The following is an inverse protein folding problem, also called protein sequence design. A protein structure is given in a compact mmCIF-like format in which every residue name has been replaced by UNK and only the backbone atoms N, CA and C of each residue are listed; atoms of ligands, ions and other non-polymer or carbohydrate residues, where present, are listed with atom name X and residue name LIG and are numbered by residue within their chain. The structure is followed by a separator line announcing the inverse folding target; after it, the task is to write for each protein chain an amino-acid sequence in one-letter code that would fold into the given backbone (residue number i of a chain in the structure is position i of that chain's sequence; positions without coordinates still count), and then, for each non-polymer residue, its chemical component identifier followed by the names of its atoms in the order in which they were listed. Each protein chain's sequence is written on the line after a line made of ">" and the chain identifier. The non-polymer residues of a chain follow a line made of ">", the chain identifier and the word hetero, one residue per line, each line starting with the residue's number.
data_IF_481497774683
#
_entry.id   IF_481497774683
#
_cell.length_a   1.000
_cell.length_b   1.000
_cell.length_c   1.000
_cell.angle_alpha   90.00
_cell.angle_beta   90.00
_cell.angle_gamma   90.00
#
_symmetry.space_group_name_H-M   'P 1'
#
loop_
_entity.id
_entity.type
_entity.pdbx_description
1 polymer ?
#
# COMPACT_ATOMS: atom_id res chain seq x y z
N UNK A 1 -20.88 12.20 -29.82
CA UNK A 1 -21.43 10.56 -30.59
C UNK A 1 -20.89 9.98 -29.25
N UNK A 2 -22.44 9.62 -28.55
CA UNK A 2 -21.66 8.93 -27.10
C UNK A 2 -21.66 7.41 -27.88
N UNK A 3 -20.36 6.28 -27.87
CA UNK A 3 -21.13 5.09 -27.97
C UNK A 3 -20.86 4.23 -26.41
N UNK A 4 -22.17 3.97 -26.06
CA UNK A 4 -22.74 3.08 -24.64
C UNK A 4 -22.12 1.91 -25.83
N UNK A 5 -20.57 1.27 -24.96
CA UNK A 5 -20.93 -0.11 -25.22
C UNK A 5 -21.65 -1.00 -24.77
N UNK A 6 -23.29 -1.62 -25.49
CA UNK A 6 -24.09 -2.81 -24.75
C UNK A 6 -23.27 -4.31 -25.08
N UNK A 7 -23.01 -4.56 -23.81
CA UNK A 7 -22.68 -6.19 -23.13
C UNK A 7 -23.75 -6.68 -23.34
N UNK A 8 -24.03 -7.22 -24.74
CA UNK A 8 -25.12 -8.47 -25.27
C UNK A 8 -24.72 -9.91 -25.38
N UNK A 9 -25.07 -10.22 -23.44
CA UNK A 9 -24.42 -11.66 -23.64
C UNK A 9 -25.56 -12.78 -23.96
N UNK A 10 -25.96 -13.46 -25.12
CA UNK A 10 -27.10 -14.73 -25.24
C UNK A 10 -28.60 -14.21 -24.92
N UNK A 11 -28.80 -13.77 -26.43
CA UNK A 11 -30.48 -14.42 -26.30
C UNK A 11 -31.75 -14.37 -25.66
N UNK A 12 -31.77 -14.01 -24.61
CA UNK A 12 -32.20 -13.67 -23.91
C UNK A 12 -32.92 -11.93 -22.98
N UNK A 13 -33.81 -11.71 -23.32
CA UNK A 13 -34.36 -10.01 -23.17
C UNK A 13 -33.57 -9.55 -21.99
N UNK A 14 -33.29 -7.93 -22.86
CA UNK A 14 -32.78 -6.74 -21.89
C UNK A 14 -33.57 -6.61 -20.87
N UNK A 15 -33.26 -7.18 -19.62
CA UNK A 15 -33.66 -6.42 -18.44
C UNK A 15 -32.35 -5.65 -17.81
N UNK A 16 -32.54 -4.45 -18.41
CA UNK A 16 -31.45 -3.33 -18.18
C UNK A 16 -30.96 -3.79 -16.62
N UNK A 17 -29.63 -4.16 -16.53
CA UNK A 17 -28.93 -4.28 -15.32
C UNK A 17 -28.85 -2.65 -14.99
N UNK A 18 -29.19 -2.63 -13.70
CA UNK A 18 -29.26 -1.38 -12.77
C UNK A 18 -27.54 -0.85 -12.41
N UNK A 19 -27.46 -0.04 -12.95
CA UNK A 19 -25.75 0.67 -12.94
C UNK A 19 -25.36 0.46 -11.49
N UNK A 20 -24.01 0.22 -10.83
CA UNK A 20 -23.63 -0.10 -9.94
C UNK A 20 -24.21 1.03 -9.00
N UNK A 21 -24.37 0.35 -7.52
CA UNK A 21 -24.92 1.38 -6.68
C UNK A 21 -23.76 2.47 -6.44
N UNK A 22 -23.72 3.43 -5.79
CA UNK A 22 -22.83 4.83 -6.09
C UNK A 22 -21.83 4.29 -4.65
N UNK A 23 -22.31 3.75 -3.61
CA UNK A 23 -21.52 3.00 -2.86
C UNK A 23 -20.35 2.29 -3.38
N UNK A 24 -20.85 1.28 -4.57
CA UNK A 24 -20.04 0.13 -4.88
C UNK A 24 -18.82 1.29 -5.69
N UNK A 25 -19.30 2.15 -6.64
CA UNK A 25 -18.10 2.65 -7.33
C UNK A 25 -17.15 3.46 -6.36
N UNK A 26 -17.92 4.09 -5.73
CA UNK A 26 -16.66 4.73 -4.67
C UNK A 26 -15.67 4.03 -4.13
N UNK A 27 -16.52 2.63 -3.19
CA UNK A 27 -15.38 1.52 -3.25
C UNK A 27 -14.25 0.96 -3.95
N UNK A 28 -14.58 1.15 -5.22
CA UNK A 28 -14.47 0.65 -6.36
C UNK A 28 -12.71 1.61 -6.51
N UNK A 29 -13.68 3.09 -6.06
CA UNK A 29 -12.50 4.33 -6.68
C UNK A 29 -11.40 4.56 -5.41
N UNK A 30 -11.55 3.98 -4.21
CA UNK A 30 -10.90 3.88 -2.92
C UNK A 30 -9.66 2.68 -2.57
N UNK A 31 -9.85 1.79 -4.01
CA UNK A 31 -9.06 0.95 -4.33
C UNK A 31 -8.92 0.16 -2.69
N UNK A 32 -10.20 0.01 -2.04
CA UNK A 32 -9.75 -0.25 -0.82
C UNK A 32 -8.92 -1.61 -0.34
N UNK A 33 -8.54 -2.50 -1.86
CA UNK A 33 -7.61 -3.74 -1.38
C UNK A 33 -6.65 -3.13 -1.21
N UNK A 34 -5.72 -2.12 -1.79
CA UNK A 34 -4.69 -1.93 -1.45
C UNK A 34 -4.94 -0.75 -0.06
N UNK A 35 -5.73 -0.33 0.61
CA UNK A 35 -5.74 0.53 1.75
C UNK A 35 -5.13 -0.37 3.04
N UNK A 36 -5.29 -1.37 3.26
CA UNK A 36 -4.74 -2.59 4.46
C UNK A 36 -3.16 -2.53 4.13
N UNK A 37 -2.75 -2.60 3.06
CA UNK A 37 -1.15 -2.22 3.70
C UNK A 37 -0.81 -1.01 4.44
N UNK A 38 -1.23 -0.02 4.33
CA UNK A 38 -0.84 1.27 4.61
C UNK A 38 -1.60 1.07 6.60
N UNK A 39 -2.68 0.38 7.05
CA UNK A 39 -3.08 0.42 8.40
C UNK A 39 -2.26 -0.78 8.94
N UNK A 40 -2.10 -1.76 8.40
CA UNK A 40 -0.93 -3.06 9.15
C UNK A 40 0.08 -2.15 9.80
N UNK A 41 1.01 -1.03 9.04
CA UNK A 41 2.20 -0.45 9.69
C UNK A 41 2.08 0.58 10.73
N UNK A 42 1.03 0.85 10.39
CA UNK A 42 0.25 1.75 11.50
C UNK A 42 0.48 1.27 12.94
N UNK A 43 -0.65 0.41 12.70
CA UNK A 43 -0.81 -0.68 14.17
C UNK A 43 0.45 -1.35 14.44
N UNK A 44 1.37 -1.91 13.59
CA UNK A 44 2.89 -2.47 14.54
C UNK A 44 3.24 -1.04 15.04
N UNK A 45 4.03 -0.28 14.22
CA UNK A 45 4.61 0.84 15.18
C UNK A 45 3.70 1.06 16.19
N UNK A 46 2.05 1.11 16.76
CA UNK A 46 1.80 1.56 18.20
C UNK A 46 1.84 0.59 18.89
N UNK A 47 1.78 -0.73 18.46
CA UNK A 47 1.93 -1.62 19.61
C UNK A 47 2.95 -2.13 19.94
N UNK A 48 4.32 -1.74 18.68
CA UNK A 48 6.06 -2.16 19.47
C UNK A 48 6.17 -0.74 20.15
N UNK A 49 5.51 0.40 20.38
CA UNK A 49 5.81 1.41 21.21
C UNK A 49 4.95 0.95 22.39
N UNK A 50 3.58 0.11 22.40
CA UNK A 50 3.15 -0.20 23.80
C UNK A 50 4.26 -1.97 23.92
N UNK A 51 4.80 -2.68 23.63
CA UNK A 51 5.90 -3.68 23.72
C UNK A 51 7.01 -2.92 24.55
N UNK A 52 7.67 -1.68 24.20
CA UNK A 52 8.62 -0.68 25.17
C UNK A 52 8.37 -0.48 26.19
N UNK A 53 6.98 -0.45 26.55
CA UNK A 53 6.65 0.16 27.86
C UNK A 53 5.30 1.41 27.66
N UNK A 54 5.22 1.55 26.44
CA UNK A 54 4.40 2.59 26.42
C UNK A 54 2.96 2.31 26.01
N UNK A 55 1.96 2.26 26.71
CA UNK A 55 0.93 2.09 27.09
C UNK A 55 0.46 2.97 25.95
N UNK A 56 -0.39 2.41 25.41
CA UNK A 56 -1.36 3.28 24.28
C UNK A 56 -1.82 4.03 24.44
N UNK A 57 -2.28 5.16 24.06
CA UNK A 57 -3.24 6.04 23.91
C UNK A 57 -4.45 6.02 22.65
N UNK A 58 -5.57 5.61 23.67
CA UNK A 58 -6.19 5.13 22.58
C UNK A 58 -7.10 6.46 21.67
N UNK A 59 -7.39 7.76 21.94
CA UNK A 59 -6.98 8.72 20.57
C UNK A 59 -6.30 8.83 19.97
N UNK A 60 -5.07 9.00 20.51
CA UNK A 60 -3.82 9.13 19.59
C UNK A 60 -3.40 7.95 18.27
N UNK A 61 -3.65 6.78 18.76
CA UNK A 61 -3.66 5.55 18.33
C UNK A 61 -4.60 5.35 17.23
N UNK A 62 -6.20 5.57 17.25
CA UNK A 62 -7.24 6.04 16.57
C UNK A 62 -6.72 6.93 15.08
N UNK A 63 -6.62 8.00 15.96
CA UNK A 63 -6.13 9.10 15.05
C UNK A 63 -4.94 8.94 13.76
N UNK A 64 -3.74 8.35 14.53
CA UNK A 64 -3.03 7.96 13.31
C UNK A 64 -3.44 6.62 12.51
N UNK A 65 -4.39 5.71 12.83
CA UNK A 65 -4.46 4.82 11.56
C UNK A 65 -5.72 5.72 10.69
N UNK A 66 -6.62 6.33 11.40
CA UNK A 66 -7.21 6.90 10.87
C UNK A 66 -6.76 7.97 9.91
N UNK A 67 -5.71 8.56 10.27
CA UNK A 67 -5.05 9.95 9.72
C UNK A 67 -4.40 9.46 7.67
N UNK A 68 -3.91 7.99 8.61
CA UNK A 68 -2.83 7.57 7.44
C UNK A 68 -4.06 6.18 6.53
N UNK A 69 -4.90 6.24 6.88
CA UNK A 69 -5.85 5.57 6.26
C UNK A 69 -6.90 6.81 4.87
N UNK A 70 -6.92 7.77 5.64
CA UNK A 70 -7.41 8.74 4.81
C UNK A 70 -6.69 9.66 3.86
N UNK A 71 -5.47 9.90 4.25
CA UNK A 71 -4.17 9.76 3.45
C UNK A 71 -4.13 8.97 2.45
N UNK A 72 -4.18 7.68 2.71
CA UNK A 72 -4.64 6.24 1.51
C UNK A 72 -5.75 6.90 0.68
N UNK A 73 -6.56 6.78 0.58
CA UNK A 73 -7.65 7.56 0.18
C UNK A 73 -7.62 8.49 -0.94
N UNK A 74 -6.87 9.67 -0.13
CA UNK A 74 -6.74 11.03 -1.37
C UNK A 74 -5.42 10.55 -2.37
N UNK A 75 -4.27 9.39 -1.68
CA UNK A 75 -3.24 9.08 -2.55
C UNK A 75 -3.81 8.34 -3.32
N UNK A 76 -4.85 7.22 -3.75
CA UNK A 76 -5.79 6.31 -4.27
C UNK A 76 -6.34 7.66 -5.55
N UNK A 77 -7.05 8.06 -5.04
CA UNK A 77 -7.87 9.30 -5.82
C UNK A 77 -7.21 9.80 -6.83
N UNK A 78 -5.91 10.55 -6.31
CA UNK A 78 -5.06 11.34 -6.74
C UNK A 78 -4.16 10.85 -8.47
N UNK A 79 -3.58 9.40 -7.71
CA UNK A 79 -2.99 8.73 -8.72
C UNK A 79 -4.22 7.84 -9.63
N UNK A 80 -4.91 7.79 -9.64
CA UNK A 80 -6.12 7.13 -10.40
C UNK A 80 -6.68 8.25 -11.57
N UNK A 81 -6.68 9.58 -11.27
CA UNK A 81 -7.42 10.74 -11.82
C UNK A 81 -5.75 10.95 -12.76
N UNK A 82 -4.93 11.14 -12.58
CA UNK A 82 -3.38 11.64 -12.93
C UNK A 82 -3.22 10.59 -14.34
N UNK A 83 -3.41 9.28 -13.65
CA UNK A 83 -2.77 7.94 -14.53
C UNK A 83 -3.82 8.24 -15.45
N UNK A 84 -5.65 8.28 -15.25
CA UNK A 84 -6.19 8.27 -16.48
C UNK A 84 -6.01 9.59 -17.38
N UNK A 85 -5.83 10.79 -17.25
CA UNK A 85 -5.11 11.53 -17.82
C UNK A 85 -4.35 11.70 -18.49
N UNK A 86 -3.03 10.82 -18.22
CA UNK A 86 -1.95 10.48 -18.88
C UNK A 86 -2.38 9.70 -19.84
N UNK A 87 -3.26 8.32 -19.94
CA UNK A 87 -3.42 6.94 -20.98
C UNK A 87 -4.86 6.91 -21.46
N UNK A 88 -5.77 8.27 -21.20
CA UNK A 88 -7.26 8.34 -21.95
C UNK A 88 -7.28 7.91 -23.28
N UNK A 89 -5.96 9.19 -23.89
CA UNK A 89 -5.59 8.56 -25.59
C UNK A 89 -4.97 7.78 -25.97
N UNK A 90 -4.69 6.47 -24.83
CA UNK A 90 -4.04 5.17 -24.94
C UNK A 90 -4.80 4.13 -25.27
N UNK A 91 -5.76 4.18 -24.57
CA UNK A 91 -7.04 3.23 -24.36
C UNK A 91 -7.36 1.80 -25.52
N UNK A 92 -6.95 1.03 -25.56
CA UNK A 92 -6.77 -0.30 -26.26
C UNK A 92 -7.70 -1.08 -25.38
N UNK A 93 -8.97 -1.49 -26.19
CA UNK A 93 -10.08 -2.18 -25.28
C UNK A 93 -9.89 -3.55 -24.92
N UNK A 94 -8.69 -3.90 -24.29
CA UNK A 94 -8.11 -5.23 -24.12
C UNK A 94 -8.90 -5.80 -22.53
N UNK A 95 -8.95 -6.75 -21.96
CA UNK A 95 -8.75 -7.71 -20.92
C UNK A 95 -7.74 -6.98 -19.95
N UNK A 96 -7.91 -6.78 -18.49
CA UNK A 96 -7.04 -5.91 -17.92
C UNK A 96 -6.89 -6.85 -16.45
N UNK A 97 -5.57 -6.83 -16.06
CA UNK A 97 -5.53 -7.35 -14.47
C UNK A 97 -6.21 -6.96 -13.64
N UNK A 98 -7.06 -7.52 -12.91
CA UNK A 98 -8.00 -6.34 -11.37
C UNK A 98 -7.34 -5.90 -10.96
N UNK A 99 -6.38 -6.50 -10.58
CA UNK A 99 -4.95 -5.79 -9.66
C UNK A 99 -4.26 -4.67 -9.88
N UNK A 100 -4.01 -4.73 -11.45
CA UNK A 100 -3.09 -3.21 -11.90
C UNK A 100 -4.09 -2.19 -12.71
N UNK A 101 -3.13 -1.48 -13.11
CA UNK A 101 -3.56 0.34 -13.63
C UNK A 101 -4.81 0.63 -12.54
N UNK A 102 -5.68 1.85 -13.10
CA UNK A 102 -6.10 2.75 -12.51
C UNK A 102 -7.66 1.39 -12.28
N UNK A 103 -8.32 2.05 -11.38
CA UNK A 103 -9.71 1.68 -10.53
C UNK A 103 -11.21 1.39 -11.34
N UNK A 104 -10.91 1.90 -12.83
CA UNK A 104 -11.56 1.82 -13.99
C UNK A 104 -13.00 2.83 -14.28
N UNK A 105 -12.90 3.56 -12.65
CA UNK A 105 -14.18 4.61 -12.61
C UNK A 105 -13.94 5.45 -13.55
N UNK A 106 -13.21 5.91 -13.89
CA UNK A 106 -13.23 7.05 -14.92
C UNK A 106 -13.14 7.00 -16.27
N UNK A 107 -12.56 5.47 -16.75
CA UNK A 107 -12.68 4.85 -18.21
C UNK A 107 -14.32 4.79 -18.69
N UNK A 108 -15.02 4.03 -18.04
CA UNK A 108 -15.97 3.26 -17.92
C UNK A 108 -17.65 4.70 -17.84
N UNK A 109 -16.51 6.03 -17.32
CA UNK A 109 -17.45 7.29 -16.73
C UNK A 109 -18.71 7.44 -15.38
N UNK A 110 -18.28 6.63 -14.36
CA UNK A 110 -18.81 6.05 -13.54
C UNK A 110 -18.92 7.17 -12.78
N UNK A 111 -17.25 8.18 -12.13
CA UNK A 111 -16.80 9.05 -11.76
C UNK A 111 -16.75 10.34 -12.82
N UNK A 112 -16.65 11.93 -11.86
CA UNK A 112 -16.14 12.79 -12.78
C UNK A 112 -14.69 12.79 -12.42
N UNK A 113 -13.59 13.15 -12.71
CA UNK A 113 -12.42 13.72 -12.73
C UNK A 113 -12.31 14.59 -11.10
N UNK A 114 -13.28 15.65 -11.72
CA UNK A 114 -13.38 16.80 -10.51
C UNK A 114 -14.14 16.26 -8.73
N UNK A 115 -14.92 14.82 -8.77
CA UNK A 115 -15.44 14.72 -7.93
C UNK A 115 -14.37 13.93 -7.12
N UNK A 116 -13.86 13.27 -7.91
CA UNK A 116 -12.58 12.16 -6.92
C UNK A 116 -11.33 13.41 -6.75
N UNK A 117 -11.28 14.82 -7.10
CA UNK A 117 -9.88 15.26 -6.77
C UNK A 117 -10.60 16.32 -5.74
N UNK A 118 -11.93 16.82 -5.27
CA UNK A 118 -12.24 17.27 -4.46
C UNK A 118 -12.54 15.95 -3.24
N UNK A 119 -12.73 15.02 -3.46
CA UNK A 119 -12.68 13.80 -2.46
C UNK A 119 -11.59 13.64 -2.28
N UNK A 120 -10.01 13.41 -3.01
CA UNK A 120 -8.94 13.26 -2.34
C UNK A 120 -8.35 14.82 -1.32
N UNK A 121 -8.51 15.93 -1.67
CA UNK A 121 -8.90 17.32 -1.41
C UNK A 121 -9.21 17.36 0.20
N UNK A 122 -10.52 16.49 0.55
CA UNK A 122 -11.31 16.92 1.87
C UNK A 122 -10.69 15.61 2.43
N UNK A 123 -10.00 14.65 1.85
CA UNK A 123 -9.46 13.46 2.40
C UNK A 123 -8.09 13.90 3.47
N UNK A 124 -7.21 14.76 2.28
CA UNK A 124 -5.70 15.56 2.49
C UNK A 124 -5.55 16.51 3.74
N UNK A 125 -7.06 17.58 3.78
CA UNK A 125 -7.69 18.49 4.52
C UNK A 125 -7.69 17.69 5.77
N UNK A 126 -8.38 16.05 6.19
CA UNK A 126 -8.29 15.87 7.09
C UNK A 126 -7.11 15.06 7.74
N UNK A 127 -6.58 14.35 6.68
CA UNK A 127 -4.67 14.07 7.25
C UNK A 127 -4.34 14.99 7.89
N UNK A 128 -4.34 16.25 7.11
CA UNK A 128 -3.24 17.37 7.61
C UNK A 128 -4.41 17.77 8.97
N UNK A 129 -5.35 18.05 9.41
CA UNK A 129 -5.85 18.27 10.50
C UNK A 129 -5.71 17.36 11.39
N UNK A 130 -5.60 16.24 11.08
CA UNK A 130 -4.79 14.88 12.25
C UNK A 130 -3.96 15.13 12.71
N UNK A 131 -2.92 15.00 11.50
CA UNK A 131 -1.61 15.94 11.39
C UNK A 131 -0.67 16.78 12.60
N UNK A 132 -1.78 17.84 12.65
CA UNK A 132 -1.51 19.25 13.11
C UNK A 132 -2.11 19.21 15.04
N UNK A 133 -3.44 18.57 15.21
CA UNK A 133 -3.48 17.77 16.18
C UNK A 133 -2.51 17.15 16.79
N UNK A 134 -1.86 15.84 15.96
CA UNK A 134 -0.95 15.11 16.68
C UNK A 134 0.34 15.64 17.29
N UNK A 135 0.75 16.42 16.31
CA UNK A 135 2.13 17.31 16.02
C UNK A 135 2.36 18.56 17.68
N UNK A 136 0.82 18.93 17.73
CA UNK A 136 0.98 19.34 18.80
C UNK A 136 0.50 18.75 20.34
N UNK A 137 0.04 17.76 20.12
CA UNK A 137 -0.02 17.14 21.19
C UNK A 137 0.93 15.79 21.90
N UNK A 138 1.28 15.43 20.68
CA UNK A 138 2.71 14.66 20.25
C UNK A 138 4.03 15.38 20.40
N UNK A 139 4.32 16.26 19.26
CA UNK A 139 4.86 16.67 18.79
C UNK A 139 5.95 16.76 17.49
N UNK A 140 6.88 18.00 17.29
CA UNK A 140 7.21 18.14 15.99
C UNK A 140 7.50 17.20 15.23
N UNK A 141 8.05 16.28 15.47
CA UNK A 141 8.57 14.80 14.45
C UNK A 141 7.52 14.02 14.19
N UNK A 142 6.09 14.44 14.42
CA UNK A 142 5.21 13.89 13.61
C UNK A 142 4.78 14.94 12.85
N UNK A 143 4.87 16.23 12.81
CA UNK A 143 4.48 17.03 11.73
C UNK A 143 5.50 16.71 10.74
N UNK A 144 6.65 16.41 10.88
CA UNK A 144 7.74 16.25 9.82
C UNK A 144 7.49 15.14 8.99
N UNK A 145 7.64 13.84 10.07
CA UNK A 145 6.84 12.33 8.98
C UNK A 145 5.96 12.64 7.96
N UNK A 146 4.50 13.74 9.04
CA UNK A 146 3.29 13.37 8.28
C UNK A 146 3.52 14.61 7.11
N UNK A 147 4.13 15.24 7.18
CA UNK A 147 4.36 16.31 5.75
C UNK A 147 4.95 15.29 4.76
N UNK A 148 6.38 15.08 5.33
CA UNK A 148 7.27 13.75 4.08
C UNK A 148 6.11 12.73 3.56
N UNK A 149 5.37 12.13 4.37
CA UNK A 149 4.21 10.80 3.92
C UNK A 149 3.14 12.07 3.21
N UNK A 150 2.48 13.09 3.73
CA UNK A 150 1.46 13.84 2.55
C UNK A 150 2.42 14.43 1.00
N UNK A 151 3.31 14.86 1.17
CA UNK A 151 4.40 15.30 0.25
C UNK A 151 4.29 14.32 -0.88
N UNK A 152 4.74 12.89 -0.31
CA UNK A 152 5.09 11.75 -0.61
C UNK A 152 3.92 11.34 -1.48
N UNK A 153 2.58 11.36 -0.77
CA UNK A 153 1.66 10.62 -1.78
C UNK A 153 0.61 11.66 -2.57
N UNK A 154 1.06 13.03 -2.68
CA UNK A 154 0.53 14.23 -3.50
C UNK A 154 1.68 13.65 -4.83
N UNK A 155 3.00 13.80 -4.60
CA UNK A 155 3.98 14.12 -5.51
C UNK A 155 4.52 12.72 -5.95
N UNK A 156 3.85 11.91 -5.69
CA UNK A 156 4.11 10.07 -6.71
C UNK A 156 3.24 10.33 -8.21
N UNK A 157 2.49 10.95 -8.02
CA UNK A 157 1.98 10.96 -9.34
C UNK A 157 1.71 12.70 -9.96
N UNK A 158 1.61 13.61 -8.90
CA UNK A 158 1.25 14.77 -9.35
C UNK A 158 2.84 15.79 -9.75
N UNK A 159 2.93 16.56 -10.54
CA UNK A 159 3.49 17.49 -10.57
C UNK A 159 4.04 18.53 -9.83
N UNK A 160 5.26 18.98 -10.19
CA UNK A 160 6.24 18.96 -10.88
C UNK A 160 6.80 17.74 -10.87
N UNK A 161 7.17 16.88 -9.91
CA UNK A 161 8.28 16.14 -9.04
C UNK A 161 8.17 14.28 -9.54
N UNK A 162 6.16 13.96 -9.78
CA UNK A 162 5.99 12.89 -10.27
C UNK A 162 7.22 11.91 -10.12
N UNK A 163 7.44 11.23 -8.43
CA UNK A 163 8.70 10.32 -8.84
C UNK A 163 7.84 9.05 -9.00
N UNK A 164 7.20 8.42 -9.26
CA UNK A 164 6.64 7.27 -9.52
C UNK A 164 6.24 7.06 -10.88
N UNK A 165 6.63 8.07 -11.88
CA UNK A 165 6.90 8.55 -13.09
C UNK A 165 8.65 8.09 -13.51
N UNK A 166 9.12 8.51 -12.05
CA UNK A 166 10.75 8.31 -12.61
C UNK A 166 11.51 7.52 -12.28
N UNK A 167 11.32 6.11 -11.86
CA UNK A 167 11.85 5.47 -11.12
C UNK A 167 11.94 5.55 -9.83
N UNK A 168 11.51 6.09 -8.97
CA UNK A 168 11.66 6.37 -8.22
C UNK A 168 10.63 5.93 -6.78
N UNK A 169 9.21 5.38 -7.04
CA UNK A 169 8.15 4.95 -6.71
C UNK A 169 8.35 4.03 -5.91
N UNK A 170 8.93 2.81 -5.89
CA UNK A 170 9.02 1.56 -5.56
C UNK A 170 10.05 1.54 -4.31
N UNK A 171 10.94 2.92 -3.86
CA UNK A 171 11.97 3.15 -3.12
C UNK A 171 10.91 4.39 -2.18
N UNK A 172 10.23 5.44 -3.19
CA UNK A 172 9.06 5.63 -2.63
C UNK A 172 8.27 4.73 -1.39
N UNK A 173 7.78 4.43 -2.02
CA UNK A 173 6.67 3.39 -1.49
C UNK A 173 7.86 2.26 -0.21
N UNK A 174 8.59 1.81 -0.34
CA UNK A 174 9.58 1.40 0.65
C UNK A 174 9.50 2.29 1.98
N UNK A 175 10.28 3.65 1.68
CA UNK A 175 9.91 4.34 2.65
C UNK A 175 8.91 4.82 3.62
N UNK A 176 7.62 4.99 2.71
CA UNK A 176 6.42 5.71 3.42
C UNK A 176 5.54 4.44 3.68
N UNK A 177 5.74 3.56 3.35
CA UNK A 177 5.27 2.00 3.96
C UNK A 177 5.43 1.40 5.23
N UNK A 178 6.74 1.73 5.26
CA UNK A 178 7.90 0.99 6.09
C UNK A 178 8.25 2.49 6.90
N UNK A 179 9.53 2.95 7.12
CA UNK A 179 9.78 3.85 8.16
C UNK A 179 8.68 5.12 8.78
N UNK A 180 8.47 5.33 7.54
CA UNK A 180 7.35 6.92 8.01
C UNK A 180 5.92 6.47 8.69
N UNK A 181 5.52 5.48 8.33
CA UNK A 181 4.22 5.01 9.05
C UNK A 181 4.52 4.07 10.30
N UNK A 182 5.60 3.28 10.14
CA UNK A 182 6.01 2.50 12.04
C UNK A 182 6.33 3.59 12.62
N UNK A 183 7.68 4.30 12.25
CA UNK A 183 7.99 5.37 13.38
C UNK A 183 6.80 6.17 13.56
N UNK A 184 6.24 7.07 12.53
CA UNK A 184 5.26 7.91 13.03
C UNK A 184 3.69 7.25 13.81
N UNK A 185 3.82 6.02 14.03
CA UNK A 185 2.58 5.78 14.81
C UNK A 185 3.59 5.03 16.05
N UNK A 186 4.76 4.54 16.33
CA UNK A 186 5.66 4.63 17.28
C UNK A 186 5.78 5.48 18.12
N UNK A 187 6.21 6.76 17.40
CA UNK A 187 6.46 8.03 18.09
C UNK A 187 5.32 8.76 18.70
N UNK A 188 4.13 8.44 18.38
CA UNK A 188 3.22 9.11 18.86
C UNK A 188 2.44 8.75 20.16
N UNK A 189 2.93 7.77 20.42
CA UNK A 189 2.48 6.78 21.54
C UNK A 189 4.03 6.81 22.21
N UNK A 190 5.34 6.44 21.90
CA UNK A 190 6.35 6.22 22.93
C UNK A 190 6.90 7.91 23.44
N UNK A 191 6.71 8.72 21.97
CA UNK A 191 7.61 10.19 22.56
C UNK A 191 8.90 10.42 21.87
N UNK A 192 9.61 8.80 21.70
CA UNK A 192 10.83 8.88 21.76
C UNK A 192 10.79 7.99 19.75
N UNK A 193 12.29 7.75 18.94
CA UNK A 193 12.69 6.93 18.33
C UNK A 193 13.13 5.65 18.80
N UNK A 194 13.11 4.81 18.33
CA UNK A 194 14.53 3.55 18.38
C UNK A 194 14.65 3.13 17.37
N UNK A 195 15.50 2.28 17.21
CA UNK A 195 16.41 1.42 16.25
C UNK A 195 15.70 0.49 16.14
N UNK A 196 14.90 -0.26 16.78
CA UNK A 196 14.17 -1.42 16.84
C UNK A 196 13.02 -1.19 15.79
N UNK A 197 11.94 -0.38 15.70
CA UNK A 197 10.93 -0.08 15.38
C UNK A 197 11.56 0.29 13.61
N UNK A 198 12.76 0.88 13.70
CA UNK A 198 13.19 1.43 12.41
C UNK A 198 13.82 0.19 11.48
N UNK A 199 14.35 -1.18 12.48
CA UNK A 199 14.57 -2.02 11.69
C UNK A 199 13.24 -2.92 11.02
N UNK A 200 12.50 -3.43 12.18
CA UNK A 200 11.07 -3.41 11.91
C UNK A 200 10.46 -2.97 10.99
N UNK A 201 10.43 -1.70 10.51
CA UNK A 201 9.55 -1.38 9.67
C UNK A 201 9.91 -1.40 8.07
N UNK A 202 11.26 -1.88 7.82
CA UNK A 202 11.98 -2.06 6.58
C UNK A 202 10.91 -3.73 5.76
N UNK A 203 10.50 -4.56 6.74
CA UNK A 203 9.74 -5.86 6.47
C UNK A 203 8.49 -4.84 5.73
N UNK A 204 7.22 -4.24 6.33
CA UNK A 204 6.67 -4.25 5.77
C UNK A 204 6.90 -3.07 4.49
N UNK A 205 7.78 -1.98 4.12
CA UNK A 205 8.48 -1.44 3.14
C UNK A 205 8.94 -2.38 2.19
N UNK A 206 9.85 -3.52 2.71
CA UNK A 206 10.28 -4.20 0.99
C UNK A 206 9.40 -4.95 0.72
N UNK A 207 8.28 -5.38 1.57
CA UNK A 207 6.90 -5.98 0.61
C UNK A 207 6.26 -5.27 0.21
N UNK A 208 5.88 -4.22 0.32
CA UNK A 208 5.36 -2.98 -0.16
C UNK A 208 5.95 -2.74 -1.53
N UNK A 209 7.27 -2.49 -1.88
CA UNK A 209 7.86 -2.46 -2.60
C UNK A 209 7.89 -3.14 -3.46
N UNK A 210 7.82 -4.66 -3.05
CA UNK A 210 7.62 -6.23 -4.10
C UNK A 210 6.47 -5.79 -4.73
N UNK A 211 5.42 -5.36 -3.81
CA UNK A 211 3.79 -5.31 -4.52
C UNK A 211 3.77 -4.62 -5.33
N UNK A 212 4.16 -3.13 -5.61
CA UNK A 212 4.14 -2.90 -6.50
C UNK A 212 4.96 -2.50 -7.86
N UNK A 213 6.09 -3.79 -7.68
CA UNK A 213 7.20 -4.32 -8.58
C UNK A 213 6.33 -5.41 -9.49
N UNK A 214 5.39 -5.99 -9.00
CA UNK A 214 4.36 -7.29 -9.64
C UNK A 214 3.22 -6.41 -9.92
N UNK A 215 2.77 -5.19 -9.50
CA UNK A 215 2.06 -4.71 -10.16
C UNK A 215 1.90 -3.85 -11.42
N UNK A 216 3.20 -3.57 -11.51
CA UNK A 216 3.70 -3.24 -13.20
C UNK A 216 4.24 -3.97 -13.97
N UNK A 217 4.64 -4.76 -13.32
CA UNK A 217 5.00 -5.83 -14.07
C UNK A 217 3.94 -6.32 -15.65
N UNK A 218 2.81 -6.84 -15.46
CA UNK A 218 1.17 -6.61 -16.38
C UNK A 218 1.03 -5.47 -17.28
N UNK A 219 1.84 -4.33 -16.38
CA UNK A 219 1.78 -2.46 -17.50
C UNK A 219 2.59 -2.36 -17.76
N UNK A 220 4.09 -3.20 -18.02
CA UNK A 220 5.01 -2.67 -18.33
C UNK A 220 5.15 -2.06 -20.15
N UNK A 221 3.58 -2.46 -21.13
CA UNK A 221 3.68 -1.28 -22.07
C UNK A 221 3.01 -0.26 -21.95
N UNK A 222 2.17 -0.64 -21.29
CA UNK A 222 1.37 0.92 -21.07
C UNK A 222 2.03 1.94 -20.08
N UNK A 223 2.69 1.83 -19.47
CA UNK A 223 3.24 2.26 -18.54
C UNK A 223 4.57 3.43 -19.32
N UNK A 224 5.25 2.20 -20.44
CA UNK A 224 6.06 2.98 -21.72
C UNK A 224 5.68 3.98 -22.39
N UNK A 225 4.24 3.42 -22.67
CA UNK A 225 3.43 4.55 -23.97
C UNK A 225 2.80 5.24 -23.07
N UNK A 226 2.67 5.65 -22.10
CA UNK A 226 2.00 6.46 -21.00
C UNK A 226 3.62 7.43 -20.20
N UNK A 227 4.82 6.96 -20.53
CA UNK A 227 5.32 8.31 -20.27
C UNK A 227 5.87 7.74 -18.42
N UNK A 228 5.23 6.68 -18.17
CA UNK A 228 5.30 6.32 -16.78
C UNK A 228 6.74 5.05 -16.87
N UNK A 229 8.02 6.09 -16.62
CA UNK A 229 9.41 5.32 -16.35
C UNK A 229 9.52 4.92 -15.07
N UNK A 230 8.98 4.02 -14.92
CA UNK A 230 9.28 3.11 -13.24
C UNK A 230 10.25 2.07 -13.27
N UNK A 231 10.75 1.32 -12.61
CA UNK A 231 11.91 0.62 -12.63
C UNK A 231 11.53 -0.66 -13.80
N UNK A 232 10.50 -1.03 -13.73
CA UNK A 232 10.34 -2.40 -14.68
C UNK A 232 9.93 -1.38 -15.85
N UNK A 233 9.10 -0.94 -16.58
CA UNK A 233 9.24 0.30 -17.56
C UNK A 233 10.73 0.43 -18.42
N UNK A 234 11.90 0.80 -17.26
CA UNK A 234 12.88 1.06 -17.42
C UNK A 234 13.89 0.19 -17.46
N UNK A 235 13.88 -1.03 -17.29
CA UNK A 235 14.64 -1.46 -17.51
C UNK A 235 14.15 -3.66 -17.49
N UNK A 236 12.77 -3.17 -17.89
CA UNK A 236 12.47 -4.63 -18.42
C UNK A 236 11.79 -5.62 -17.40
N UNK A 237 10.71 -6.49 -17.78
CA UNK A 237 9.92 -7.48 -16.72
C UNK A 237 10.87 -7.94 -16.64
N UNK A 238 11.76 -8.73 -16.53
CA UNK A 238 12.48 -9.78 -16.02
C UNK A 238 13.07 -9.19 -14.82
N UNK A 239 13.84 -8.18 -15.32
CA UNK A 239 14.56 -7.19 -14.18
C UNK A 239 13.20 -6.84 -12.65
N UNK A 240 12.13 -6.30 -13.29
CA UNK A 240 11.65 -6.40 -12.63
C UNK A 240 11.28 -7.66 -11.49
N UNK A 241 10.82 -8.60 -12.02
CA UNK A 241 10.79 -9.82 -11.37
C UNK A 241 11.93 -10.44 -10.84
N UNK A 242 13.24 -10.08 -11.06
CA UNK A 242 14.30 -10.19 -10.31
C UNK A 242 14.55 -9.42 -8.91
N UNK A 243 14.26 -7.59 -9.04
CA UNK A 243 13.91 -6.72 -8.04
C UNK A 243 12.81 -7.39 -7.34
N UNK A 244 11.80 -8.02 -7.39
CA UNK A 244 10.21 -7.92 -6.64
C UNK A 244 11.18 -9.62 -5.88
N UNK A 245 11.70 -10.60 -6.10
CA UNK A 245 11.94 -11.71 -5.85
C UNK A 245 13.47 -11.46 -4.55
N UNK A 246 14.54 -10.13 -5.09
CA UNK A 246 15.29 -9.78 -3.94
C UNK A 246 14.51 -9.00 -2.84
N UNK A 247 13.37 -8.21 -3.05
CA UNK A 247 12.67 -7.88 -2.15
C UNK A 247 11.94 -8.58 -0.33
N UNK A 248 11.43 -9.58 -1.73
CA UNK A 248 10.93 -10.37 -0.49
C UNK A 248 11.92 -11.38 0.42
N UNK A 249 13.19 -11.95 -0.24
CA UNK A 249 14.20 -12.13 -0.16
C UNK A 249 14.71 -11.50 1.40
N UNK A 250 14.68 -10.39 1.15
CA UNK A 250 15.51 -9.12 1.92
C UNK A 250 14.84 -8.92 3.05
N UNK A 251 13.36 -8.86 2.46
CA UNK A 251 12.12 -8.43 4.10
C UNK A 251 11.87 -10.09 4.82
N UNK A 252 11.94 -11.50 4.62
CA UNK A 252 12.25 -12.72 5.20
C UNK A 252 13.70 -12.55 5.33
N UNK A 253 14.71 -12.57 5.06
CA UNK A 253 15.89 -12.10 5.49
C UNK A 253 15.68 -11.13 6.54
N UNK A 254 15.43 -10.05 6.93
CA UNK A 254 15.40 -9.35 7.85
C UNK A 254 14.64 -10.12 8.95
N UNK A 255 13.61 -10.49 8.74
CA UNK A 255 12.64 -11.12 10.15
C UNK A 255 13.88 -12.26 10.83
N UNK A 256 14.52 -13.20 9.72
CA UNK A 256 15.30 -14.32 10.35
C UNK A 256 16.23 -13.77 10.94
N UNK A 257 17.23 -12.74 10.34
CA UNK A 257 18.01 -12.33 10.88
C UNK A 257 18.34 -11.61 12.24
N UNK A 258 16.70 -10.54 12.07
CA UNK A 258 16.96 -9.65 13.46
C UNK A 258 16.12 -10.61 14.52
N UNK A 259 15.71 -11.47 14.45
CA UNK A 259 14.89 -12.15 15.59
C UNK A 259 16.15 -13.00 15.77
N UNK A 260 17.16 -13.55 15.10
CA UNK A 260 18.08 -14.71 15.60
C UNK A 260 18.99 -13.74 15.80
N UNK A 261 19.40 -12.18 16.40
CA UNK A 261 20.32 -11.55 16.47
C UNK A 261 19.76 -10.97 17.67
N UNK A 262 18.58 -10.55 18.22
CA UNK A 262 17.85 -10.52 19.40
C UNK A 262 17.62 -9.12 19.13
N UNK A 263 17.45 -8.55 17.91
CA UNK A 263 17.18 -7.34 17.40
C UNK A 263 15.38 -7.22 17.64
N UNK A 264 14.87 -7.71 17.02
CA UNK A 264 13.42 -8.00 17.23
C UNK A 264 13.45 -9.44 17.99
N UNK A 265 11.61 -9.17 18.42
CA UNK A 265 10.95 -10.34 19.41
C UNK A 265 11.06 -11.46 18.33
N UNK A 266 11.69 -12.39 18.97
CA UNK A 266 11.42 -13.84 18.42
C UNK A 266 10.25 -13.94 17.74
N UNK A 267 8.64 -13.95 18.00
CA UNK A 267 7.86 -13.89 18.08
C UNK A 267 7.62 -13.31 16.21
N UNK A 268 8.28 -12.42 15.87
CA UNK A 268 7.91 -12.19 14.46
C UNK A 268 8.52 -13.14 13.62
N UNK A 269 8.96 -14.30 13.55
CA UNK A 269 9.20 -15.45 12.98
C UNK A 269 8.12 -15.81 12.56
N UNK A 270 6.57 -16.04 13.59
CA UNK A 270 5.05 -15.95 12.91
C UNK A 270 4.97 -15.54 11.43
N UNK A 271 5.63 -13.95 11.00
CA UNK A 271 5.45 -14.03 10.13
C UNK A 271 6.02 -14.79 8.52
N UNK A 272 7.07 -16.21 8.92
CA UNK A 272 7.07 -16.84 7.58
C UNK A 272 6.07 -17.94 7.44
N UNK A 273 4.86 -17.64 8.64
CA UNK A 273 3.66 -18.74 8.18
C UNK A 273 3.26 -17.71 6.73
N UNK A 274 3.56 -16.34 5.88
CA UNK A 274 3.24 -16.19 4.62
C UNK A 274 3.90 -16.76 3.60
N UNK A 275 5.10 -17.18 3.89
CA UNK A 275 6.19 -17.96 2.60
C UNK A 275 5.64 -18.77 2.03
N UNK A 276 4.74 -20.09 1.70
CA UNK A 276 3.54 -20.48 1.23
C UNK A 276 2.78 -19.52 -0.17
N UNK A 277 2.49 -18.41 0.17
CA UNK A 277 2.12 -17.54 -0.59
C UNK A 277 3.03 -16.48 -1.00
N UNK A 278 4.31 -16.23 -0.89
CA UNK A 278 5.10 -15.61 -1.38
C UNK A 278 5.96 -16.63 -2.17
N UNK A 279 5.94 -17.71 -2.18
CA UNK A 279 6.16 -18.79 -3.09
C UNK A 279 5.61 -18.92 -3.99
N UNK A 280 4.22 -18.76 -4.06
CA UNK A 280 3.38 -19.23 -4.72
C UNK A 280 3.50 -18.07 -5.70
N UNK A 281 3.15 -16.92 -5.39
CA UNK A 281 3.74 -15.45 -5.80
C UNK A 281 4.28 -15.54 -6.78
N UNK A 282 5.67 -15.65 -6.61
CA UNK A 282 7.00 -15.92 -7.19
C UNK A 282 6.97 -17.26 -8.40
N UNK A 283 6.57 -18.14 -8.30
CA UNK A 283 6.35 -19.70 -8.71
C UNK A 283 5.16 -18.95 -10.24
N UNK A 284 4.01 -18.22 -9.82
CA UNK A 284 3.14 -17.60 -11.17
C UNK A 284 3.92 -16.27 -11.51
N UNK A 285 4.68 -15.71 -11.37
CA UNK A 285 5.03 -14.61 -11.69
C UNK A 285 6.28 -15.44 -12.70
N UNK A 286 6.95 -16.23 -12.07
CA UNK A 286 8.06 -16.58 -13.27
C UNK A 286 7.67 -17.39 -14.23
N UNK A 287 6.34 -18.22 -13.78
CA UNK A 287 5.66 -19.06 -15.14
C UNK A 287 4.61 -17.88 -16.26
N UNK A 288 4.64 -17.20 -15.90
CA UNK A 288 3.28 -15.97 -16.84
C UNK A 288 3.93 -14.65 -16.68
N UNK A 289 5.13 -14.64 -16.92
CA UNK A 289 5.89 -13.27 -17.11
C UNK A 289 5.20 -12.55 -17.77
N UNK A 290 5.44 -12.72 -19.10
CA UNK A 290 4.43 -12.29 -20.17
C UNK A 290 2.99 -12.10 -20.29
N UNK A 291 2.23 -12.71 -19.72
CA UNK A 291 0.46 -12.50 -19.37
C UNK A 291 -0.27 -12.26 -18.66
N UNK A 292 -0.25 -10.75 -18.95
CA UNK A 292 -0.98 -9.79 -17.79
C UNK A 292 -2.12 -10.56 -16.73
N UNK A 293 -2.56 -11.47 -17.48
CA UNK A 293 -4.31 -11.86 -16.63
C UNK A 293 -3.46 -12.95 -15.52
N UNK A 294 -2.96 -13.86 -16.73
CA UNK A 294 -2.10 -15.13 -15.64
C UNK A 294 -1.62 -14.85 -14.55
N UNK A 295 -1.08 -13.69 -14.36
CA UNK A 295 -0.23 -13.02 -13.55
C UNK A 295 -1.64 -12.52 -12.16
N UNK A 296 -2.45 -12.33 -12.38
CA UNK A 296 -3.66 -11.55 -11.09
C UNK A 296 -3.33 -12.64 -10.03
N UNK A 297 -3.38 -13.81 -10.21
CA UNK A 297 -3.15 -14.63 -8.91
C UNK A 297 -1.73 -14.69 -7.78
N UNK A 298 -1.05 -13.78 -8.84
CA UNK A 298 0.25 -13.59 -8.26
C UNK A 298 0.10 -12.73 -7.50
N UNK A 299 -0.21 -11.31 -7.93
CA UNK A 299 -0.62 -10.07 -7.43
C UNK A 299 -1.71 -10.58 -6.26
N UNK A 300 -2.90 -11.22 -5.74
CA UNK A 300 -3.25 -11.40 -5.06
C UNK A 300 -2.38 -12.36 -4.18
N UNK A 301 -1.88 -12.91 -4.30
CA UNK A 301 -0.75 -13.73 -3.07
C UNK A 301 -0.09 -13.13 -2.49
N UNK A 302 0.49 -11.81 -3.56
CA UNK A 302 1.48 -11.18 -2.70
C UNK A 302 0.48 -10.05 -1.89
N UNK A 303 -0.42 -9.32 -2.12
CA UNK A 303 -1.15 -9.24 -1.31
C UNK A 303 -1.91 -9.94 0.35
N UNK A 304 -1.78 -11.15 -0.24
CA UNK A 304 -2.09 -12.03 1.39
C UNK A 304 -0.63 -12.16 2.07
N UNK A 305 0.47 -12.46 0.77
CA UNK A 305 1.46 -12.29 2.28
C UNK A 305 2.14 -11.42 2.73
N UNK A 306 1.66 -10.02 2.36
CA UNK A 306 2.06 -8.46 2.98
C UNK A 306 1.26 -8.81 4.23
N UNK A 307 -0.18 -8.81 4.24
CA UNK A 307 -1.42 -9.03 4.99
C UNK A 307 -0.68 -10.00 6.49
N UNK A 308 -0.05 -11.33 5.84
CA UNK A 308 -0.28 -12.15 7.11
C UNK A 308 0.99 -12.24 7.55
N UNK A 309 1.92 -11.48 6.73
CA UNK A 309 3.27 -10.72 7.59
C UNK A 309 3.34 -10.00 8.63
N UNK A 310 2.22 -8.91 7.80
CA UNK A 310 2.42 -7.81 8.91
C UNK A 310 1.35 -8.11 9.89
N UNK A 311 0.63 -8.92 9.81
CA UNK A 311 -0.42 -9.08 10.49
C UNK A 311 0.25 -9.67 12.12
N UNK A 312 1.09 -10.83 11.54
CA UNK A 312 1.82 -11.83 12.42
C UNK A 312 2.53 -10.96 13.38
N UNK A 313 3.49 -10.02 12.44
CA UNK A 313 4.40 -8.67 13.05
C UNK A 313 3.46 -8.20 14.40
N UNK A 314 2.11 -7.75 14.13
CA UNK A 314 1.31 -6.86 15.32
C UNK A 314 1.30 -7.98 15.90
N UNK A 315 0.69 -9.45 15.74
CA UNK A 315 0.40 -10.30 16.88
C UNK A 315 1.36 -10.61 17.67
N UNK A 316 2.56 -10.98 17.21
CA UNK A 316 3.89 -10.57 17.67
C UNK A 316 4.07 -10.10 19.22
N UNK A 317 3.67 -8.64 18.62
CA UNK A 317 4.50 -7.47 19.35
C UNK A 317 3.62 -7.71 20.96
N UNK A 318 2.15 -7.86 20.11
CA UNK A 318 0.88 -8.18 21.17
C UNK A 318 1.11 -9.06 22.41
N UNK A 319 1.87 -10.10 21.64
CA UNK A 319 1.90 -11.59 22.84
C UNK A 319 3.10 -11.20 23.17
N UNK A 320 3.97 -10.18 23.29
CA UNK A 320 5.50 -9.53 24.13
C UNK A 320 4.76 -8.85 25.24
N UNK A 321 3.71 -7.94 25.15
CA UNK A 321 2.74 -7.13 25.85
C UNK A 321 2.39 -8.02 27.08
N UNK A 322 1.70 -8.91 26.05
CA UNK A 322 0.54 -9.88 27.22
C UNK A 322 1.61 -10.59 27.80
N UNK A 323 2.90 -11.22 27.84
CA UNK A 323 3.61 -12.23 28.72
C UNK A 323 4.32 -11.04 29.67
N UNK A 324 4.64 -9.69 29.06
CA UNK A 324 5.22 -9.07 29.97
C UNK A 324 3.80 -8.64 31.34
N UNK A 325 2.88 -8.64 30.57
CA UNK A 325 1.56 -8.19 32.07
C UNK A 325 1.57 -9.64 32.47
N UNK A 326 1.56 -10.64 32.21
CA UNK A 326 1.19 -11.95 33.07
C UNK A 326 2.65 -11.90 33.85
N UNK A 327 3.70 -11.86 33.91
CA UNK A 327 4.97 -11.38 34.69
C UNK A 327 5.12 -10.28 36.18
N UNK A 328 4.37 -9.35 35.81
CA UNK A 328 3.76 -8.36 37.06
C UNK A 328 2.60 -9.04 37.58
N UNK A 329 2.09 -10.26 37.45
CA UNK A 329 0.91 -10.57 38.12
C UNK A 329 1.56 -11.63 39.00
N UNK A 330 2.43 -12.27 39.12
CA UNK A 330 2.97 -13.67 39.48
C UNK A 330 4.10 -12.61 40.60
#
# INVERSE_FOLDING_TARGET
>A
MRIQKQYCWNGKGCRGAAGPSAARVWLRALRLHFVLPSILPALLGGVMAWAAGHPPNGLHFALVVIGVTVNHFGLNLVDDVLDYRHTVDLQTGGEKNFFTGGSGVLPEGLLKESRMLTAAALFFAATAGIGIYLAWACGWPVLALGIFGMACSIFYTAPPIRFGYRGFGELGLLVNFGPVIVLGAYFVQARTLSFEPLIASLVPGLLMASMILINEIPDYEADRRGGKWNLVARFGRKTGAVLYGVGLASSYGILILSASAGVLSPFVLLGLASLPLAFKSLFILRRHLNDPLALAPANLAMIKAHALTVTAMVAAYLLEVLIAAQAFIC
#
